data_IF_824066401100
#
_entry.id   IF_824066401100
#
_cell.length_a   1.000
_cell.length_b   1.000
_cell.length_c   1.000
_cell.angle_alpha   90.00
_cell.angle_beta   90.00
_cell.angle_gamma   90.00
#
_symmetry.space_group_name_H-M   'P 1'
#
loop_
_entity.id
_entity.type
_entity.pdbx_description
1 polymer ?
#
# COMPACT_ATOMS: atom_id res chain seq x y z
N UNK A 1 9.76 -6.29 12.78
CA UNK A 1 9.64 -5.35 13.63
C UNK A 1 9.81 -5.26 15.21
N UNK A 2 10.67 -6.10 15.72
CA UNK A 2 10.86 -5.81 17.29
C UNK A 2 12.37 -5.61 17.17
N UNK A 3 13.33 -5.69 15.79
CA UNK A 3 14.49 -5.55 16.21
C UNK A 3 14.36 -3.73 15.46
N UNK A 4 13.75 -3.04 14.35
CA UNK A 4 14.02 -2.37 14.38
C UNK A 4 13.00 -0.92 15.43
N UNK A 5 12.28 -1.73 16.26
CA UNK A 5 11.10 -1.08 17.17
C UNK A 5 12.27 -0.98 18.19
N UNK A 6 13.09 -1.69 19.10
CA UNK A 6 14.06 -1.89 19.78
C UNK A 6 15.28 -0.46 19.00
N UNK A 7 15.38 -0.76 18.15
CA UNK A 7 16.38 0.26 17.16
C UNK A 7 16.01 2.05 17.38
N UNK A 8 14.70 1.60 17.38
CA UNK A 8 14.02 3.05 17.11
C UNK A 8 13.77 3.91 19.13
N UNK A 9 13.84 2.73 19.65
CA UNK A 9 13.57 3.06 20.95
C UNK A 9 15.28 3.40 21.83
N UNK A 10 16.12 2.17 20.64
CA UNK A 10 17.51 3.40 21.16
C UNK A 10 18.03 4.61 20.57
N UNK A 11 17.51 4.58 19.07
CA UNK A 11 17.65 6.25 18.79
C UNK A 11 17.09 7.34 19.44
N UNK A 12 15.13 6.48 20.27
CA UNK A 12 15.00 8.06 21.04
C UNK A 12 15.48 8.29 22.15
N UNK A 13 16.38 6.93 22.64
CA UNK A 13 17.38 7.19 23.88
C UNK A 13 18.81 8.08 23.38
N UNK A 14 18.73 8.21 22.55
CA UNK A 14 20.02 8.61 21.78
C UNK A 14 20.41 9.98 22.71
N UNK A 15 21.01 10.51 22.84
CA UNK A 15 21.37 11.78 23.54
C UNK A 15 21.69 13.29 22.72
N UNK A 16 21.09 12.72 21.61
CA UNK A 16 21.16 14.23 20.63
C UNK A 16 19.64 14.15 20.12
N UNK A 17 18.22 12.87 20.43
CA UNK A 17 17.49 13.59 20.22
C UNK A 17 16.56 14.64 20.92
N UNK A 18 17.38 14.42 22.34
CA UNK A 18 16.48 15.29 23.76
C UNK A 18 17.39 16.83 23.39
N UNK A 19 17.85 17.33 22.31
CA UNK A 19 18.20 17.99 21.83
C UNK A 19 17.56 19.35 20.69
N UNK A 20 16.87 18.20 19.84
CA UNK A 20 16.42 18.67 18.85
C UNK A 20 14.91 18.19 19.31
N UNK A 21 14.04 19.32 19.86
CA UNK A 21 12.66 19.00 19.98
C UNK A 21 11.81 18.42 19.19
N UNK A 22 11.40 17.44 18.92
CA UNK A 22 10.73 16.94 17.52
C UNK A 22 9.56 18.20 16.69
N UNK A 23 9.38 17.92 15.54
CA UNK A 23 8.88 19.18 14.91
C UNK A 23 7.19 18.50 15.32
N UNK A 24 6.26 19.09 15.56
CA UNK A 24 4.70 19.15 15.54
C UNK A 24 4.42 18.08 14.69
N UNK A 25 4.87 18.07 12.86
CA UNK A 25 4.77 17.10 11.99
C UNK A 25 5.36 15.69 12.49
N UNK A 26 6.26 15.91 12.79
CA UNK A 26 6.93 14.64 12.85
C UNK A 26 6.53 14.10 14.61
N UNK A 27 6.03 14.59 15.54
CA UNK A 27 5.29 14.42 16.37
C UNK A 27 3.75 13.77 16.10
N UNK A 28 2.62 14.05 15.24
CA UNK A 28 1.86 14.04 14.44
C UNK A 28 2.21 12.52 13.79
N UNK A 29 3.05 12.54 12.95
CA UNK A 29 3.31 11.02 12.10
C UNK A 29 3.23 9.99 13.12
N UNK A 30 4.25 10.28 13.93
CA UNK A 30 4.30 9.22 15.41
C UNK A 30 3.16 8.96 15.75
N UNK A 31 2.48 9.30 16.28
CA UNK A 31 1.12 9.56 16.96
C UNK A 31 0.16 8.79 16.43
N UNK A 32 0.24 8.90 14.53
CA UNK A 32 -0.87 8.74 13.61
C UNK A 32 -0.08 6.91 13.36
N UNK A 33 1.04 6.44 13.29
CA UNK A 33 1.48 5.35 13.28
C UNK A 33 1.31 4.55 14.47
N UNK A 34 1.22 5.17 16.02
CA UNK A 34 0.73 4.31 16.77
C UNK A 34 -0.88 3.96 16.67
N UNK A 35 -1.61 4.75 16.03
CA UNK A 35 -3.06 4.77 15.76
C UNK A 35 -3.21 3.50 14.47
N UNK A 36 -2.34 3.64 13.64
CA UNK A 36 -1.97 2.57 13.04
C UNK A 36 -1.85 0.92 13.20
N UNK A 37 -0.87 1.35 14.16
CA UNK A 37 -0.22 -0.34 14.83
C UNK A 37 -1.37 -0.96 15.54
N UNK A 38 -2.17 0.13 16.54
CA UNK A 38 -3.69 -0.37 17.19
C UNK A 38 -4.64 -0.87 16.43
N UNK A 39 -5.15 -0.46 15.14
CA UNK A 39 -6.42 -1.13 14.37
C UNK A 39 -5.39 -2.41 13.99
N UNK A 40 -3.94 -2.35 13.20
CA UNK A 40 -3.57 -3.81 13.15
C UNK A 40 -4.22 -4.90 14.05
N UNK A 41 -4.06 -4.77 15.27
CA UNK A 41 -4.31 -5.23 16.34
C UNK A 41 -5.58 -5.87 16.38
N UNK A 42 -6.79 -4.80 15.70
CA UNK A 42 -8.13 -4.96 15.48
C UNK A 42 -8.00 -5.97 13.69
N UNK A 43 -7.51 -5.79 13.30
CA UNK A 43 -7.43 -6.35 11.97
C UNK A 43 -6.18 -7.67 11.62
N UNK A 44 -6.24 -8.92 12.46
CA UNK A 44 -5.60 -9.69 12.53
C UNK A 44 -5.14 -10.24 10.52
N UNK A 45 -6.33 -10.40 9.78
CA UNK A 45 -5.20 -10.70 8.52
C UNK A 45 -4.72 -9.93 7.97
N UNK A 46 -4.70 -8.53 7.78
CA UNK A 46 -4.38 -7.32 7.53
C UNK A 46 -2.87 -7.29 8.68
N UNK A 47 -2.73 -7.33 9.82
CA UNK A 47 -1.37 -7.82 10.53
C UNK A 47 -0.55 -8.54 9.91
N UNK A 48 -1.03 -10.38 10.31
CA UNK A 48 -0.48 -11.44 9.32
C UNK A 48 0.27 -11.38 8.03
N UNK A 49 -0.51 -10.71 7.50
CA UNK A 49 -0.23 -10.35 6.43
C UNK A 49 1.24 -9.48 5.88
N UNK A 50 0.69 -8.20 6.56
CA UNK A 50 1.93 -7.14 6.62
C UNK A 50 3.24 -7.72 7.36
N UNK A 51 2.90 -8.50 8.82
CA UNK A 51 4.14 -8.91 8.96
C UNK A 51 4.96 -10.14 8.27
N UNK A 52 3.53 -11.26 7.59
CA UNK A 52 4.46 -12.08 6.21
C UNK A 52 5.27 -11.61 5.39
N UNK A 53 4.49 -10.43 5.08
CA UNK A 53 5.34 -9.63 3.63
C UNK A 53 6.52 -9.25 4.34
N UNK A 54 6.56 -7.97 5.49
CA UNK A 54 7.89 -7.82 5.89
C UNK A 54 8.81 -8.68 6.41
N UNK A 55 8.63 -9.68 6.64
CA UNK A 55 9.19 -10.91 7.09
C UNK A 55 10.30 -11.23 5.91
N UNK A 56 9.55 -12.24 5.07
CA UNK A 56 10.14 -12.70 3.45
C UNK A 56 10.22 -11.75 2.64
N UNK A 57 10.43 -10.28 2.75
CA UNK A 57 10.89 -9.31 1.69
C UNK A 57 12.04 -9.24 2.58
N UNK A 58 12.03 -8.68 3.26
CA UNK A 58 13.05 -7.24 3.87
C UNK A 58 13.73 -8.04 5.79
N UNK A 59 13.20 -8.83 6.27
CA UNK A 59 13.91 -9.53 7.26
C UNK A 59 14.55 -10.57 7.24
N UNK A 60 15.54 -10.74 7.70
CA UNK A 60 16.26 -12.26 8.08
C UNK A 60 15.43 -12.60 9.74
N UNK A 61 15.28 -13.44 9.82
CA UNK A 61 14.69 -13.97 11.28
C UNK A 61 16.23 -14.47 11.77
N UNK A 62 16.26 -14.10 12.94
CA UNK A 62 17.67 -14.71 13.67
C UNK A 62 17.91 -16.15 13.58
N UNK A 63 16.64 -17.08 13.55
CA UNK A 63 16.42 -18.45 13.57
C UNK A 63 16.73 -18.90 11.85
N UNK A 64 16.15 -18.11 11.15
CA UNK A 64 16.03 -18.48 9.76
C UNK A 64 16.52 -17.16 8.60
N UNK A 65 17.74 -17.22 8.97
CA UNK A 65 18.51 -16.10 7.62
C UNK A 65 18.43 -16.20 6.59
N UNK A 66 17.23 -16.54 5.81
CA UNK A 66 17.00 -17.22 4.60
C UNK A 66 15.47 -16.65 3.93
N UNK A 67 15.15 -15.41 5.14
CA UNK A 67 13.47 -14.94 4.66
C UNK A 67 13.67 -14.02 4.05
N UNK A 68 14.80 -12.77 4.56
CA UNK A 68 14.89 -11.67 3.50
C UNK A 68 14.86 -10.98 1.87
N UNK A 69 14.05 -12.35 1.23
CA UNK A 69 14.37 -12.40 -0.21
C UNK A 69 14.63 -11.30 -0.95
N UNK A 70 13.68 -10.15 -0.62
CA UNK A 70 14.43 -8.82 -1.98
C UNK A 70 15.82 -7.86 -1.69
N UNK A 71 16.07 -8.35 -0.49
CA UNK A 71 17.76 -7.95 0.42
C UNK A 71 18.87 -8.49 -0.14
N UNK A 72 18.45 -10.06 0.43
CA UNK A 72 18.86 -11.19 -0.36
C UNK A 72 19.22 -11.00 -2.29
N UNK A 73 18.42 -11.16 -2.66
CA UNK A 73 18.75 -10.57 -4.46
C UNK A 73 19.08 -9.89 -4.44
N UNK A 74 19.07 -8.47 -4.20
CA UNK A 74 19.93 -7.45 -4.59
C UNK A 74 21.00 -7.61 -3.77
N UNK A 75 21.63 -8.20 -2.72
CA UNK A 75 22.95 -8.22 -2.18
C UNK A 75 23.70 -9.42 -2.86
N UNK A 76 23.28 -10.27 -3.82
CA UNK A 76 23.87 -11.20 -4.26
C UNK A 76 24.16 -10.46 -5.81
N UNK A 77 23.31 -9.92 -6.38
CA UNK A 77 23.47 -9.05 -7.53
C UNK A 77 24.59 -8.37 -7.22
N UNK A 78 24.40 -6.99 -6.02
CA UNK A 78 25.75 -5.87 -5.99
C UNK A 78 26.65 -6.59 -5.45
N UNK A 79 26.58 -7.66 -4.44
CA UNK A 79 27.85 -7.89 -3.37
C UNK A 79 27.89 -7.34 -2.65
N UNK A 80 28.87 -7.49 -0.84
CA UNK A 80 28.70 -7.06 -0.36
C UNK A 80 29.18 -5.73 -0.26
N UNK A 81 30.03 -5.06 -0.71
CA UNK A 81 30.61 -3.49 -0.75
C UNK A 81 29.95 -2.54 -1.09
N UNK A 82 28.54 -2.88 -2.32
CA UNK A 82 28.07 -2.45 -3.05
C UNK A 82 26.91 -2.18 -2.20
N UNK A 83 26.32 -3.17 -1.40
CA UNK A 83 25.30 -3.41 -0.54
C UNK A 83 25.28 -2.30 0.28
N UNK A 84 26.06 -2.65 1.43
CA UNK A 84 26.40 -1.62 2.26
C UNK A 84 26.32 -0.21 1.68
N UNK A 85 27.00 0.43 1.18
CA UNK A 85 26.51 1.60 -0.06
C UNK A 85 25.17 2.02 -0.13
N UNK A 86 24.72 1.00 -0.83
CA UNK A 86 23.37 0.91 -1.46
C UNK A 86 22.64 0.97 0.09
N UNK A 87 22.46 0.62 1.01
CA UNK A 87 21.66 0.31 2.36
C UNK A 87 22.12 1.81 2.97
N UNK A 88 23.13 2.20 3.16
CA UNK A 88 23.37 3.48 3.71
C UNK A 88 22.73 4.83 2.94
N UNK A 89 22.43 4.78 1.35
CA UNK A 89 22.08 5.51 0.94
C UNK A 89 20.55 5.34 1.06
N UNK A 90 20.00 4.29 0.87
CA UNK A 90 18.61 3.77 0.88
C UNK A 90 17.72 4.63 1.95
N UNK A 91 18.77 4.85 3.29
CA UNK A 91 18.05 4.94 4.67
C UNK A 91 18.22 6.53 4.19
N UNK A 92 18.96 6.75 4.28
CA UNK A 92 19.19 8.55 3.87
C UNK A 92 18.31 9.21 2.50
N UNK A 93 17.73 7.88 1.47
CA UNK A 93 17.04 8.62 0.64
C UNK A 93 15.53 8.04 0.69
N UNK A 94 15.31 7.16 1.97
CA UNK A 94 13.72 6.62 2.51
C UNK A 94 13.18 5.99 1.07
N UNK A 95 14.39 5.23 0.01
CA UNK A 95 14.34 4.21 -1.10
C UNK A 95 12.94 3.45 -1.03
N UNK A 96 13.09 2.64 0.51
CA UNK A 96 12.44 1.20 0.88
C UNK A 96 10.46 1.51 0.96
N UNK A 97 10.34 2.89 1.53
CA UNK A 97 8.98 3.48 1.46
C UNK A 97 8.99 4.37 0.42
N UNK A 98 9.71 5.12 -0.39
CA UNK A 98 9.51 5.88 -1.22
C UNK A 98 8.39 4.42 -2.40
N UNK A 99 9.75 3.57 -2.67
CA UNK A 99 9.33 2.14 -3.93
C UNK A 99 8.40 1.72 -3.25
N UNK A 100 7.87 1.67 -1.95
CA UNK A 100 6.31 1.07 -1.49
C UNK A 100 5.21 2.22 -2.01
N UNK A 101 5.44 3.47 -1.63
CA UNK A 101 4.38 4.28 -2.03
C UNK A 101 4.50 4.26 -3.21
N UNK A 102 5.31 4.24 -4.26
CA UNK A 102 4.66 4.42 -5.50
C UNK A 102 4.14 2.94 -6.29
N UNK A 103 4.36 2.22 -5.44
CA UNK A 103 3.94 0.32 -5.83
C UNK A 103 2.50 0.95 -5.86
N UNK A 104 2.14 1.08 -4.83
CA UNK A 104 1.02 1.53 -3.90
C UNK A 104 -0.13 2.66 -5.07
N UNK A 105 1.07 3.13 -5.31
CA UNK A 105 0.01 4.41 -6.52
C UNK A 105 0.16 3.81 -7.99
N UNK A 106 0.77 2.79 -8.29
CA UNK A 106 1.05 2.04 -9.55
C UNK A 106 -0.33 1.18 -9.99
N UNK A 107 0.28 0.36 -8.52
CA UNK A 107 -1.49 -0.80 -8.59
C UNK A 107 -2.80 0.10 -8.53
N UNK A 108 -2.89 1.46 -7.55
CA UNK A 108 -3.91 2.26 -8.02
C UNK A 108 -4.61 2.66 -8.93
N UNK A 109 -3.33 3.40 -10.03
CA UNK A 109 -3.39 3.61 -11.12
C UNK A 109 -3.98 2.46 -12.01
N UNK A 110 -3.60 1.06 -11.96
CA UNK A 110 -4.20 0.14 -12.70
C UNK A 110 -5.64 -0.18 -11.85
N UNK A 111 -6.13 -0.12 -11.36
CA UNK A 111 -7.85 -0.42 -10.56
C UNK A 111 -8.58 0.79 -11.46
N UNK A 112 -7.71 1.99 -11.83
CA UNK A 112 -8.63 2.87 -12.53
C UNK A 112 -8.67 2.58 -13.48
N UNK A 113 -7.19 2.06 -14.74
CA UNK A 113 -7.30 1.88 -15.70
C UNK A 113 -8.27 0.65 -16.44
N UNK A 114 -8.53 -0.42 -14.97
CA UNK A 114 -9.03 -1.70 -15.03
C UNK A 114 -10.59 -0.92 -15.37
N UNK A 115 -10.84 -0.08 -14.46
CA UNK A 115 -12.25 0.18 -14.10
C UNK A 115 -12.63 1.16 -15.91
N UNK A 116 -11.87 1.51 -16.40
CA UNK A 116 -11.54 2.04 -17.44
C UNK A 116 -12.42 1.09 -18.32
N UNK A 117 -11.11 0.31 -18.73
CA UNK A 117 -11.87 -0.91 -19.52
C UNK A 117 -13.14 -1.47 -19.51
N UNK A 118 -13.57 -1.75 -18.34
CA UNK A 118 -15.11 -1.76 -18.07
C UNK A 118 -16.07 -1.04 -18.60
N UNK A 119 -16.23 -0.18 -18.25
CA UNK A 119 -17.25 1.11 -19.07
C UNK A 119 -17.08 0.97 -20.52
N UNK A 120 -16.26 0.70 -20.85
CA UNK A 120 -15.38 0.82 -22.48
C UNK A 120 -16.25 -0.91 -23.08
N UNK A 121 -15.74 -1.64 -22.64
CA UNK A 121 -16.68 -3.00 -23.12
C UNK A 121 -18.21 -2.51 -23.11
N UNK A 122 -18.53 -2.29 -21.79
CA UNK A 122 -20.06 -2.18 -21.60
C UNK A 122 -20.51 -0.84 -22.71
N UNK A 123 -20.38 0.15 -22.78
CA UNK A 123 -20.88 1.07 -23.87
C UNK A 123 -20.43 -0.03 -25.32
N UNK A 124 -18.97 -0.53 -25.64
CA UNK A 124 -19.24 -1.19 -27.37
C UNK A 124 -20.44 -2.38 -27.58
N UNK A 125 -20.21 -3.27 -25.83
CA UNK A 125 -21.60 -4.12 -25.96
C UNK A 125 -22.93 -3.34 -26.18
N UNK A 126 -23.13 -2.28 -25.42
CA UNK A 126 -24.73 -1.84 -25.91
C UNK A 126 -24.76 -0.93 -26.78
N UNK A 127 -23.62 -0.68 -27.89
CA UNK A 127 -23.64 0.10 -29.18
C UNK A 127 -24.23 -1.33 -29.87
N UNK A 128 -23.75 -2.17 -30.40
CA UNK A 128 -23.52 -3.30 -30.97
C UNK A 128 -24.93 -3.99 -31.30
N UNK A 129 -25.88 -3.97 -31.04
CA UNK A 129 -27.16 -4.79 -31.20
C UNK A 129 -28.11 -4.03 -31.71
N UNK A 130 -28.36 -4.79 -33.13
CA UNK A 130 -29.65 -4.10 -33.47
C UNK A 130 -30.97 -4.29 -33.19
N UNK A 131 -30.90 -5.00 -32.14
CA UNK A 131 -32.37 -5.27 -30.92
C UNK A 131 -32.29 -5.15 -29.80
N UNK A 132 -32.98 -3.96 -29.32
CA UNK A 132 -32.86 -2.95 -27.86
C UNK A 132 -32.61 -3.99 -26.92
N UNK A 133 -31.65 -4.10 -25.78
CA UNK A 133 -31.96 -5.18 -24.99
C UNK A 133 -32.83 -4.69 -23.79
N UNK A 134 -34.08 -6.07 -23.61
CA UNK A 134 -34.96 -5.81 -23.14
C UNK A 134 -34.38 -4.95 -21.35
N UNK A 135 -35.86 -4.10 -21.46
CA UNK A 135 -35.50 -3.34 -19.73
C UNK A 135 -34.85 -3.72 -18.59
N UNK A 136 -35.69 -4.72 -18.37
CA UNK A 136 -35.53 -5.86 -17.37
C UNK A 136 -33.91 -6.24 -17.18
N UNK A 137 -33.13 -6.69 -18.39
CA UNK A 137 -32.26 -7.22 -18.31
C UNK A 137 -30.94 -5.54 -18.14
N UNK A 138 -31.77 -4.21 -18.92
CA UNK A 138 -30.56 -3.40 -19.22
C UNK A 138 -30.90 -2.88 -17.28
N UNK A 139 -31.90 -2.37 -16.49
CA UNK A 139 -32.09 -1.80 -15.44
C UNK A 139 -31.59 -3.19 -14.18
N UNK A 140 -31.82 -4.67 -14.46
CA UNK A 140 -30.23 -5.32 -13.93
C UNK A 140 -28.73 -5.11 -14.26
N UNK A 141 -28.64 -4.29 -15.06
CA UNK A 141 -27.26 -3.79 -15.13
C UNK A 141 -26.63 -5.35 -15.68
N UNK A 142 -27.26 -6.15 -16.68
CA UNK A 142 -26.84 -7.78 -17.16
C UNK A 142 -25.10 -7.47 -18.01
N UNK A 143 -25.23 -6.25 -18.55
CA UNK A 143 -24.06 -6.16 -19.43
C UNK A 143 -22.98 -5.88 -18.84
N UNK A 144 -22.65 -4.47 -17.64
CA UNK A 144 -22.06 -4.54 -16.56
C UNK A 144 -21.47 -5.74 -15.82
N UNK A 145 -22.77 -6.63 -15.17
CA UNK A 145 -22.02 -7.74 -14.34
C UNK A 145 -21.51 -8.74 -15.45
N UNK A 146 -21.91 -8.87 -16.98
CA UNK A 146 -21.20 -10.14 -17.85
C UNK A 146 -19.97 -9.45 -17.86
N UNK A 147 -19.61 -8.24 -18.23
CA UNK A 147 -18.28 -7.77 -17.98
C UNK A 147 -17.23 -7.77 -16.99
N UNK A 148 -17.98 -7.41 -15.87
CA UNK A 148 -17.83 -8.38 -14.38
C UNK A 148 -17.17 -9.29 -14.31
N UNK A 149 -17.92 -10.14 -14.39
CA UNK A 149 -17.64 -11.78 -14.01
C UNK A 149 -16.99 -12.40 -15.55
N UNK A 150 -17.04 -12.11 -16.33
CA UNK A 150 -16.07 -12.35 -17.89
C UNK A 150 -14.33 -12.15 -17.50
N UNK A 151 -14.23 -10.70 -17.20
CA UNK A 151 -12.94 -10.22 -16.74
C UNK A 151 -12.68 -10.96 -15.70
N UNK A 152 -13.45 -11.51 -14.06
CA UNK A 152 -12.41 -12.00 -13.24
C UNK A 152 -12.37 -13.58 -13.19
N UNK A 153 -13.22 -14.41 -14.29
CA UNK A 153 -13.17 -15.75 -14.47
C UNK A 153 -12.28 -15.98 -15.65
N UNK A 154 -12.67 -15.61 -16.57
CA UNK A 154 -12.59 -15.82 -17.64
C UNK A 154 -11.09 -15.25 -18.36
N UNK A 155 -10.34 -13.74 -17.58
CA UNK A 155 -9.19 -13.55 -17.87
C UNK A 155 -8.13 -14.26 -16.94
N UNK A 156 -8.73 -14.12 -15.70
CA UNK A 156 -7.98 -15.41 -14.61
C UNK A 156 -7.72 -16.53 -14.37
N UNK A 157 -8.71 -17.07 -15.43
CA UNK A 157 -8.45 -18.46 -16.29
C UNK A 157 -7.35 -18.28 -17.23
N UNK A 158 -7.50 -17.45 -18.45
CA UNK A 158 -6.79 -17.42 -19.33
C UNK A 158 -5.09 -17.17 -18.74
N UNK A 159 -5.08 -16.23 -17.64
CA UNK A 159 -3.55 -15.95 -17.15
C UNK A 159 -2.96 -17.34 -16.31
N UNK A 160 -3.71 -18.00 -15.36
CA UNK A 160 -3.59 -18.91 -14.61
C UNK A 160 -3.09 -19.87 -15.81
N UNK A 161 -3.94 -20.89 -16.86
CA UNK A 161 -3.47 -21.24 -17.89
C UNK A 161 -2.49 -20.52 -19.12
N UNK A 162 -1.94 -20.16 -18.93
CA UNK A 162 -0.85 -19.37 -19.73
C UNK A 162 1.02 -19.33 -19.06
N UNK A 163 0.26 -19.90 -17.49
CA UNK A 163 1.55 -20.14 -16.35
C UNK A 163 2.11 -18.91 -15.97
N UNK A 164 1.22 -17.73 -15.90
CA UNK A 164 1.73 -16.49 -15.28
C UNK A 164 1.46 -16.88 -13.88
N UNK A 165 2.07 -16.48 -13.53
CA UNK A 165 2.02 -16.50 -11.39
C UNK A 165 0.54 -15.77 -11.06
N UNK A 166 0.66 -16.08 -9.92
CA UNK A 166 -0.09 -15.73 -8.51
C UNK A 166 -0.63 -14.42 -8.44
N UNK A 167 0.59 -13.08 -8.82
CA UNK A 167 0.16 -11.83 -8.61
C UNK A 167 -0.48 -11.69 -10.12
N UNK A 168 -0.34 -12.28 -11.41
CA UNK A 168 -1.12 -12.06 -12.48
C UNK A 168 -2.19 -12.43 -12.29
N UNK A 169 -3.18 -13.82 -11.65
CA UNK A 169 -3.79 -14.11 -11.24
C UNK A 169 -4.85 -12.92 -10.44
N UNK A 170 -4.04 -12.66 -9.70
CA UNK A 170 -4.76 -11.85 -8.45
C UNK A 170 -5.11 -10.17 -9.27
N UNK A 171 -4.66 -10.01 -9.88
CA UNK A 171 -4.75 -8.65 -10.59
C UNK A 171 -6.12 -8.75 -11.86
N UNK A 172 -5.48 -9.89 -12.20
CA UNK A 172 -6.82 -10.32 -13.04
C UNK A 172 -8.41 -10.83 -12.39
N UNK A 173 -8.16 -11.05 -11.22
CA UNK A 173 -9.46 -11.12 -10.26
C UNK A 173 -10.04 -9.83 -9.75
N UNK A 174 -9.17 -8.83 -10.12
CA UNK A 174 -9.88 -7.05 -9.45
C UNK A 174 -9.74 -7.28 -7.96
N UNK A 175 -9.11 -7.92 -7.49
CA UNK A 175 -9.30 -7.62 -5.92
C UNK A 175 -7.76 -6.93 -5.65
N UNK A 176 -7.28 -5.84 -5.94
CA UNK A 176 -6.09 -5.00 -6.26
C UNK A 176 -6.28 -4.42 -4.48
N UNK A 177 -7.04 -4.09 -3.96
CA UNK A 177 -7.45 -3.68 -2.37
C UNK A 177 -6.83 -5.05 -1.76
N UNK A 178 -6.69 -6.06 -1.77
CA UNK A 178 -6.14 -6.64 -0.54
C UNK A 178 -4.35 -6.70 -0.72
N UNK A 179 -4.12 -6.24 -2.04
CA UNK A 179 -2.56 -5.95 -2.23
C UNK A 179 -2.36 -4.51 -1.81
N UNK A 180 -3.15 -3.07 -2.21
CA UNK A 180 -2.41 -2.16 -1.63
C UNK A 180 -2.57 -1.74 -0.16
N UNK A 181 -3.96 -2.20 0.47
CA UNK A 181 -3.58 -2.05 1.69
C UNK A 181 -2.37 -2.54 2.68
N UNK A 182 -1.40 -3.93 3.01
CA UNK A 182 -0.24 -4.81 3.59
C UNK A 182 0.54 -3.76 2.87
N UNK A 183 0.75 -3.32 1.56
CA UNK A 183 1.96 -1.77 1.09
C UNK A 183 1.78 -0.93 1.44
N UNK A 184 1.04 -0.15 1.77
CA UNK A 184 0.67 0.92 2.41
C UNK A 184 1.23 1.33 3.68
N UNK A 185 0.62 0.08 4.43
CA UNK A 185 0.76 -0.25 5.58
C UNK A 185 2.23 -0.14 6.38
N UNK A 186 3.19 -1.11 5.27
CA UNK A 186 4.50 -1.31 5.15
C UNK A 186 5.57 -0.09 5.09
N UNK A 187 4.89 0.73 3.99
CA UNK A 187 5.43 1.54 3.36
C UNK A 187 5.48 3.04 5.14
N UNK A 188 4.14 3.28 5.60
CA UNK A 188 3.91 4.02 6.32
C UNK A 188 5.24 3.51 7.60
N UNK A 189 5.08 2.33 8.15
CA UNK A 189 5.30 1.67 9.03
C UNK A 189 7.06 1.98 8.86
N UNK A 190 7.37 1.66 8.09
CA UNK A 190 8.68 1.66 7.35
C UNK A 190 9.36 3.21 7.37
N UNK A 191 8.69 4.40 6.93
CA UNK A 191 9.12 5.40 6.76
C UNK A 191 9.70 6.22 7.98
N UNK A 192 10.67 6.34 8.13
CA UNK A 192 11.68 6.87 9.28
C UNK A 192 11.32 8.16 9.66
N UNK A 193 10.55 9.31 8.52
CA UNK A 193 10.08 10.63 8.38
C UNK A 193 9.01 10.84 7.94
N UNK A 194 7.88 10.08 7.61
CA UNK A 194 7.21 10.80 6.91
C UNK A 194 6.57 12.08 7.03
N UNK A 195 7.08 12.90 7.83
CA UNK A 195 6.60 14.24 7.41
C UNK A 195 7.25 15.37 6.68
N UNK A 196 8.44 14.34 6.50
CA UNK A 196 9.12 15.19 4.78
C UNK A 196 9.21 14.37 3.76
N UNK A 197 8.45 12.75 3.88
CA UNK A 197 7.80 12.32 2.81
C UNK A 197 6.76 12.29 1.75
N UNK A 198 7.02 12.97 0.87
CA UNK A 198 5.41 13.28 0.01
C UNK A 198 4.92 11.94 -0.70
N UNK A 199 5.47 11.64 -1.22
CA UNK A 199 4.59 10.25 -1.88
C UNK A 199 4.77 8.92 -0.61
N UNK A 200 4.59 9.04 0.84
CA UNK A 200 4.06 8.05 1.78
C UNK A 200 3.03 9.00 2.28
N UNK A 201 3.37 10.15 2.13
CA UNK A 201 2.10 11.47 2.56
C UNK A 201 0.45 11.14 1.49
N UNK A 202 1.00 10.99 0.72
CA UNK A 202 -0.05 11.56 -0.76
C UNK A 202 -0.98 9.56 -1.26
N UNK A 203 0.08 8.52 -1.17
CA UNK A 203 -0.38 7.22 -1.36
C UNK A 203 -0.29 6.41 -0.79
N UNK A 204 0.07 6.73 0.63
CA UNK A 204 -0.54 5.94 1.46
C UNK A 204 -1.13 6.06 2.92
N UNK A 205 -0.29 7.11 3.08
CA UNK A 205 -1.50 8.11 4.58
C UNK A 205 -2.96 8.92 4.39
N UNK A 206 -2.96 9.72 3.20
CA UNK A 206 -4.52 9.91 2.56
C UNK A 206 -5.27 8.91 2.05
N UNK A 207 -4.95 7.60 1.84
CA UNK A 207 -5.77 6.42 1.37
C UNK A 207 -6.49 5.92 2.56
N UNK A 208 -5.24 6.13 4.12
CA UNK A 208 -5.62 5.71 5.25
C UNK A 208 -6.62 7.10 5.69
N UNK A 209 -6.62 7.84 5.87
CA UNK A 209 -7.32 8.82 6.32
C UNK A 209 -8.48 9.46 5.38
N UNK A 210 -8.66 8.68 4.19
CA UNK A 210 -9.64 8.79 3.47
C UNK A 210 -10.66 7.70 3.16
N UNK A 211 -10.08 6.33 3.11
CA UNK A 211 -10.33 5.25 2.92
C UNK A 211 -10.37 4.06 3.75
N UNK A 212 -10.02 4.23 5.06
CA UNK A 212 -9.68 3.43 5.93
C UNK A 212 -11.44 3.37 6.78
N UNK A 213 -11.34 2.05 8.10
CA UNK A 213 -12.21 1.95 8.51
C UNK A 213 -12.73 3.46 9.32
N UNK A 214 -14.26 3.72 9.69
CA UNK A 214 -14.05 5.06 10.26
C UNK A 214 -13.45 5.42 11.69
N UNK A 215 -13.20 4.76 12.75
CA UNK A 215 -12.87 4.98 13.79
C UNK A 215 -11.27 5.09 13.53
N UNK A 216 -10.35 4.21 12.97
CA UNK A 216 -9.17 4.41 12.21
C UNK A 216 -8.79 5.93 11.82
N UNK A 217 -9.65 6.05 10.48
CA UNK A 217 -9.64 7.29 9.51
C UNK A 217 -10.01 8.72 10.44
N UNK A 218 -10.68 8.11 11.13
CA UNK A 218 -10.77 9.76 11.91
C UNK A 218 -9.83 10.09 12.80
N UNK A 219 -9.78 9.32 13.99
CA UNK A 219 -8.26 9.09 14.85
C UNK A 219 -7.32 9.95 14.13
N UNK A 220 -6.75 9.08 12.74
CA UNK A 220 -6.06 9.47 11.85
C UNK A 220 -5.84 11.15 11.67
N UNK A 221 -6.95 11.05 10.71
CA UNK A 221 -7.38 12.35 10.26
C UNK A 221 -7.35 13.47 11.04
N UNK A 222 -7.68 13.20 12.38
CA UNK A 222 -7.65 14.35 13.09
C UNK A 222 -6.53 14.92 13.38
N UNK A 223 -5.54 14.21 14.03
CA UNK A 223 -4.33 14.01 14.17
C UNK A 223 -3.33 14.95 13.01
N UNK A 224 -3.57 14.27 11.57
CA UNK A 224 -2.78 14.75 10.47
C UNK A 224 -3.40 16.32 10.08
N UNK A 225 -4.42 16.39 10.28
CA UNK A 225 -5.29 17.48 9.69
C UNK A 225 -4.59 18.70 10.62
N UNK A 226 -4.43 18.60 12.28
CA UNK A 226 -4.25 19.58 12.92
C UNK A 226 -2.30 19.91 12.89
N UNK A 227 -1.67 18.92 11.85
CA UNK A 227 -0.15 19.36 11.77
C UNK A 227 0.23 19.83 10.48
N UNK A 228 -0.75 19.23 9.33
CA UNK A 228 -0.03 19.15 7.92
C UNK A 228 -1.57 19.98 7.08
N UNK A 229 -2.64 20.88 7.93
CA UNK A 229 -3.48 21.49 7.24
C UNK A 229 -2.78 22.67 5.84
N UNK A 230 -1.86 22.71 5.51
CA UNK A 230 -1.47 22.83 4.07
C UNK A 230 -1.12 21.74 2.81
N UNK A 231 -1.58 20.38 3.63
CA UNK A 231 -1.07 19.35 2.72
C UNK A 231 -2.38 19.37 2.13
N UNK A 232 -2.98 19.41 0.77
CA UNK A 232 -4.07 19.34 0.14
C UNK A 232 -4.68 17.97 0.43
N UNK A 233 -3.90 17.01 1.00
CA UNK A 233 -4.61 15.32 1.07
C UNK A 233 -5.16 15.07 2.44
N UNK A 234 -4.92 16.22 3.66
CA UNK A 234 -5.40 15.85 4.87
C UNK A 234 -6.49 17.44 5.34
N UNK A 235 -6.95 18.22 4.25
CA UNK A 235 -7.89 18.34 4.38
C UNK A 235 -9.27 18.14 4.61
N UNK A 236 -10.26 18.54 5.34
CA UNK A 236 -11.68 18.22 5.72
C UNK A 236 -11.94 18.70 3.70
N UNK A 237 -12.59 17.55 3.35
CA UNK A 237 -13.59 17.85 2.12
C UNK A 237 -14.74 18.88 2.86
N UNK A 238 -15.30 19.98 1.83
CA UNK A 238 -16.43 20.60 2.34
C UNK A 238 -17.69 20.13 1.75
#
# INVERSE_FOLDING_TARGET
MLAHVKERESDWASKDAKAAGLSRRQAAIGCAKADVVHWLHRDRGLLDCARTAQALSFEDAPDEPAQGLVLRRVAEHLGPRLMDEFQQWARRTHFWCELLAQMARTLAEYEQIRGRIFRRLEDILQQRDEQALPDALRDAGAIGSAVQWSWRYVLASVVAASGAGSLATLLAAGDVQRLLWPIRVIAVLMCPDASRHAAVRQHCWEPIVRLARAEVRDTVRERLAGAFGDDPWFRPEH
#
